data_IF_019210482867
#
_entry.id   IF_019210482867
#
_cell.length_a   1.000
_cell.length_b   1.000
_cell.length_c   1.000
_cell.angle_alpha   90.00
_cell.angle_beta   90.00
_cell.angle_gamma   90.00
#
_symmetry.space_group_name_H-M   'P 1'
#
loop_
_entity.id
_entity.type
_entity.pdbx_description
1 polymer ?
2 polymer ?
3 polymer ?
4 non-polymer ?
5 non-polymer ?
6 water ?
#
# COMPACT_ATOMS: atom_id res chain seq x y z
N UNK A 3 -29.35 0.80 33.13
CA UNK A 3 -30.23 1.00 31.93
C UNK A 3 -29.51 1.89 30.93
N UNK A 4 -29.76 3.20 31.01
CA UNK A 4 -29.10 4.13 30.12
C UNK A 4 -27.63 4.11 30.51
N UNK A 5 -27.38 3.82 31.78
CA UNK A 5 -26.02 3.74 32.28
C UNK A 5 -25.39 2.47 31.71
N UNK A 6 -26.09 1.35 31.85
CA UNK A 6 -25.61 0.07 31.35
C UNK A 6 -25.32 0.22 29.87
N UNK A 7 -26.26 0.80 29.14
CA UNK A 7 -26.09 1.00 27.71
C UNK A 7 -24.82 1.77 27.41
N UNK A 8 -24.58 2.86 28.13
CA UNK A 8 -23.39 3.66 27.87
C UNK A 8 -22.12 2.88 28.15
N UNK A 9 -22.11 2.16 29.28
CA UNK A 9 -20.95 1.36 29.68
C UNK A 9 -20.65 0.32 28.61
N UNK A 10 -21.67 -0.38 28.13
CA UNK A 10 -21.48 -1.37 27.08
C UNK A 10 -20.84 -0.71 25.85
N UNK A 11 -21.36 0.45 25.46
CA UNK A 11 -20.84 1.14 24.26
C UNK A 11 -19.39 1.57 24.45
N UNK A 12 -19.05 1.93 25.68
CA UNK A 12 -17.68 2.33 25.95
C UNK A 12 -16.80 1.09 25.84
N UNK A 13 -17.34 -0.06 26.21
CA UNK A 13 -16.55 -1.28 26.11
C UNK A 13 -16.35 -1.60 24.63
N UNK A 14 -17.38 -1.40 23.82
CA UNK A 14 -17.28 -1.66 22.38
C UNK A 14 -16.28 -0.70 21.71
N UNK A 15 -16.25 0.53 22.20
CA UNK A 15 -15.30 1.52 21.70
C UNK A 15 -13.85 1.07 21.99
N UNK A 16 -13.65 0.45 23.16
CA UNK A 16 -12.32 -0.06 23.55
C UNK A 16 -11.98 -1.13 22.51
N UNK A 17 -12.97 -1.95 22.18
CA UNK A 17 -12.80 -3.00 21.18
C UNK A 17 -12.49 -2.39 19.81
N UNK A 18 -13.24 -1.37 19.42
CA UNK A 18 -13.01 -0.70 18.16
C UNK A 18 -11.60 -0.12 18.13
N UNK A 19 -11.17 0.40 19.27
CA UNK A 19 -9.83 0.95 19.36
C UNK A 19 -8.78 -0.13 19.19
N UNK A 20 -8.96 -1.23 19.91
CA UNK A 20 -8.05 -2.37 19.85
C UNK A 20 -7.86 -2.84 18.43
N UNK A 21 -8.98 -3.10 17.75
CA UNK A 21 -8.95 -3.61 16.38
C UNK A 21 -8.24 -2.68 15.40
N UNK A 22 -8.58 -1.40 15.45
CA UNK A 22 -7.92 -0.48 14.54
C UNK A 22 -6.43 -0.35 14.89
N UNK A 23 -6.09 -0.28 16.17
CA UNK A 23 -4.67 -0.14 16.53
C UNK A 23 -3.88 -1.40 16.13
N UNK A 24 -4.56 -2.55 16.14
CA UNK A 24 -3.92 -3.78 15.77
C UNK A 24 -3.64 -3.72 14.27
N UNK A 25 -4.58 -3.18 13.52
CA UNK A 25 -4.44 -3.09 12.06
C UNK A 25 -3.43 -2.05 11.56
N UNK A 26 -3.01 -1.14 12.44
CA UNK A 26 -2.09 -0.07 12.06
C UNK A 26 -0.77 -0.47 11.39
N UNK A 27 -0.06 -1.40 12.00
CA UNK A 27 1.23 -1.85 11.46
C UNK A 27 1.08 -2.42 10.04
N UNK A 28 0.01 -3.17 9.82
CA UNK A 28 -0.23 -3.74 8.50
C UNK A 28 -0.50 -2.60 7.50
N UNK A 29 -1.28 -1.60 7.90
CA UNK A 29 -1.54 -0.49 6.99
C UNK A 29 -0.23 0.24 6.65
N UNK A 30 0.64 0.43 7.64
CA UNK A 30 1.93 1.10 7.39
C UNK A 30 2.77 0.27 6.42
N UNK A 31 2.85 -1.04 6.67
CA UNK A 31 3.63 -1.92 5.79
C UNK A 31 3.06 -1.91 4.39
N UNK A 32 1.73 -1.95 4.29
CA UNK A 32 1.11 -1.96 2.96
C UNK A 32 1.32 -0.66 2.19
N UNK A 33 1.38 0.47 2.89
CA UNK A 33 1.60 1.74 2.18
C UNK A 33 2.94 1.66 1.54
N UNK A 34 3.89 1.05 2.24
CA UNK A 34 5.22 0.90 1.70
C UNK A 34 5.14 0.00 0.47
N UNK A 35 4.43 -1.11 0.64
CA UNK A 35 4.27 -2.03 -0.46
C UNK A 35 3.58 -1.41 -1.67
N UNK A 36 2.44 -0.76 -1.47
CA UNK A 36 1.73 -0.14 -2.61
C UNK A 36 2.63 0.94 -3.24
N UNK A 37 3.39 1.63 -2.41
CA UNK A 37 4.29 2.67 -2.94
C UNK A 37 5.30 2.07 -3.88
N UNK A 38 5.90 0.96 -3.46
CA UNK A 38 6.87 0.27 -4.29
C UNK A 38 6.20 -0.15 -5.61
N UNK A 39 5.04 -0.80 -5.52
CA UNK A 39 4.36 -1.23 -6.74
C UNK A 39 4.06 -0.05 -7.68
N UNK A 40 3.40 0.98 -7.18
CA UNK A 40 3.06 2.11 -8.01
C UNK A 40 4.30 2.72 -8.67
N UNK A 41 5.35 2.90 -7.89
CA UNK A 41 6.58 3.50 -8.38
C UNK A 41 7.29 2.69 -9.47
N UNK A 42 7.47 1.39 -9.25
CA UNK A 42 8.19 0.59 -10.24
C UNK A 42 7.41 0.33 -11.52
N UNK A 43 6.08 0.28 -11.43
CA UNK A 43 5.29 0.08 -12.63
C UNK A 43 5.44 1.37 -13.45
N UNK A 44 5.36 2.52 -12.79
CA UNK A 44 5.48 3.77 -13.52
C UNK A 44 6.85 3.85 -14.18
N UNK A 45 7.89 3.49 -13.44
CA UNK A 45 9.23 3.49 -14.02
C UNK A 45 9.22 2.60 -15.27
N UNK A 46 8.56 1.45 -15.18
CA UNK A 46 8.50 0.53 -16.31
C UNK A 46 7.76 1.15 -17.48
N UNK A 47 6.67 1.86 -17.16
CA UNK A 47 5.87 2.52 -18.18
C UNK A 47 6.69 3.61 -18.89
N UNK A 48 7.42 4.42 -18.12
CA UNK A 48 8.26 5.46 -18.70
C UNK A 48 9.34 4.80 -19.59
N UNK A 49 9.99 3.76 -19.10
CA UNK A 49 11.03 3.08 -19.86
C UNK A 49 10.51 2.59 -21.22
N UNK A 50 9.34 1.97 -21.19
CA UNK A 50 8.70 1.43 -22.39
C UNK A 50 8.43 2.49 -23.44
N UNK A 51 8.25 3.73 -22.99
CA UNK A 51 8.00 4.82 -23.92
C UNK A 51 9.25 5.64 -24.26
N UNK A 52 10.41 5.22 -23.76
CA UNK A 52 11.67 5.91 -24.03
C UNK A 52 12.20 5.40 -25.39
N UNK A 53 12.38 6.30 -26.37
CA UNK A 53 12.85 5.90 -27.71
C UNK A 53 14.08 5.01 -27.66
N UNK A 54 15.02 5.32 -26.77
CA UNK A 54 16.21 4.50 -26.69
C UNK A 54 15.87 3.07 -26.25
N UNK A 55 14.89 2.90 -25.38
CA UNK A 55 14.52 1.56 -24.94
C UNK A 55 13.78 0.88 -26.08
N UNK A 56 13.01 1.64 -26.84
CA UNK A 56 12.28 1.07 -27.97
C UNK A 56 13.30 0.54 -28.99
N UNK A 57 14.33 1.33 -29.25
CA UNK A 57 15.38 0.94 -30.19
C UNK A 57 16.16 -0.27 -29.66
N UNK A 58 16.54 -0.22 -28.41
CA UNK A 58 17.29 -1.30 -27.79
C UNK A 58 16.49 -2.60 -27.84
N UNK A 59 15.22 -2.52 -27.50
CA UNK A 59 14.35 -3.68 -27.48
C UNK A 59 14.15 -4.36 -28.84
N UNK A 60 13.98 -3.55 -29.88
CA UNK A 60 13.81 -4.06 -31.25
C UNK A 60 15.09 -4.67 -31.78
N UNK A 61 16.22 -4.23 -31.25
CA UNK A 61 17.52 -4.66 -31.74
C UNK A 61 17.97 -5.98 -31.09
N UNK A 62 17.57 -6.20 -29.85
CA UNK A 62 17.95 -7.39 -29.10
C UNK A 62 17.90 -8.73 -29.84
N UNK A 63 16.75 -9.07 -30.46
CA UNK A 63 16.57 -10.32 -31.19
C UNK A 63 17.68 -10.66 -32.18
N UNK A 64 18.43 -9.64 -32.59
CA UNK A 64 19.51 -9.83 -33.55
C UNK A 64 20.86 -10.08 -32.89
N UNK A 65 20.89 -10.14 -31.56
CA UNK A 65 22.15 -10.34 -30.83
C UNK A 65 22.56 -11.79 -30.59
N UNK B 1 33.82 1.63 -25.51
CA UNK B 1 34.64 0.48 -25.95
C UNK B 1 33.79 -0.52 -26.73
N UNK B 2 34.49 -1.50 -27.28
CA UNK B 2 33.93 -2.36 -28.30
C UNK B 2 33.51 -3.75 -27.96
N UNK B 3 33.93 -4.21 -26.80
CA UNK B 3 33.62 -5.55 -26.36
C UNK B 3 33.25 -5.59 -24.89
N UNK B 4 34.17 -5.16 -24.03
CA UNK B 4 33.95 -5.21 -22.59
C UNK B 4 34.24 -3.81 -22.09
N UNK B 5 33.34 -3.26 -21.28
CA UNK B 5 33.60 -1.91 -20.91
C UNK B 5 32.64 -1.28 -19.91
N UNK B 6 33.17 -0.29 -19.22
CA UNK B 6 32.38 0.47 -18.29
C UNK B 6 32.84 1.89 -18.27
N UNK B 7 31.90 2.80 -18.36
CA UNK B 7 32.24 4.19 -18.18
C UNK B 7 32.40 4.57 -16.71
N UNK B 8 31.60 3.95 -15.90
CA UNK B 8 31.35 4.40 -14.55
C UNK B 8 31.49 3.42 -13.43
N UNK B 9 30.74 3.94 -12.46
CA UNK B 9 30.25 3.18 -11.40
C UNK B 9 28.79 3.35 -11.72
N UNK B 10 28.45 2.58 -12.75
CA UNK B 10 27.09 2.26 -13.09
C UNK B 10 27.12 0.90 -12.42
N UNK B 11 26.02 0.42 -11.93
CA UNK B 11 25.94 -0.85 -11.19
C UNK B 11 25.26 -1.92 -12.02
N UNK B 12 25.28 -1.76 -13.34
CA UNK B 12 24.64 -2.71 -14.24
C UNK B 12 25.37 -4.04 -14.27
N UNK B 13 24.61 -5.12 -14.11
CA UNK B 13 25.18 -6.47 -14.16
C UNK B 13 25.93 -6.73 -15.47
N UNK B 14 27.10 -7.49 -15.34
CA UNK B 14 28.00 -7.64 -16.47
C UNK B 14 27.27 -8.19 -17.69
N UNK B 15 26.20 -8.93 -17.47
CA UNK B 15 25.50 -9.63 -18.54
C UNK B 15 24.69 -8.67 -19.39
N UNK B 16 23.99 -7.74 -18.74
CA UNK B 16 23.24 -6.71 -19.44
C UNK B 16 24.18 -5.73 -20.15
N UNK B 17 25.23 -5.31 -19.46
CA UNK B 17 26.23 -4.43 -20.05
C UNK B 17 26.78 -5.04 -21.33
N UNK B 18 26.83 -6.38 -21.39
CA UNK B 18 27.36 -7.10 -22.57
C UNK B 18 26.35 -7.08 -23.70
N UNK B 19 25.11 -7.40 -23.37
CA UNK B 19 23.99 -7.19 -24.29
C UNK B 19 24.13 -5.79 -24.91
N UNK B 20 24.07 -4.75 -24.06
CA UNK B 20 24.11 -3.38 -24.54
C UNK B 20 25.26 -3.15 -25.50
N UNK B 21 26.37 -3.74 -25.21
CA UNK B 21 27.53 -3.57 -26.07
C UNK B 21 27.23 -4.11 -27.47
N UNK B 22 26.60 -5.26 -27.53
CA UNK B 22 26.29 -5.90 -28.80
C UNK B 22 25.17 -5.18 -29.54
N UNK B 23 24.29 -4.54 -28.79
CA UNK B 23 23.19 -3.80 -29.38
C UNK B 23 23.87 -2.59 -29.95
N UNK B 24 24.77 -2.00 -29.17
CA UNK B 24 25.50 -0.83 -29.58
C UNK B 24 26.18 -1.07 -30.91
N UNK B 25 26.82 -2.22 -31.04
CA UNK B 25 27.52 -2.57 -32.27
C UNK B 25 26.56 -2.58 -33.45
N UNK B 26 25.38 -3.19 -33.30
CA UNK B 26 24.41 -3.22 -34.39
C UNK B 26 23.84 -1.84 -34.70
N UNK B 27 23.51 -1.10 -33.65
CA UNK B 27 23.00 0.28 -33.76
C UNK B 27 23.97 1.19 -34.52
N UNK B 28 25.26 0.99 -34.29
CA UNK B 28 26.31 1.77 -34.95
C UNK B 28 26.55 1.17 -36.34
N UNK B 29 25.58 1.41 -37.23
CA UNK B 29 25.59 0.96 -38.62
C UNK B 29 26.91 1.05 -39.36
N UNK B 30 27.45 2.26 -39.48
CA UNK B 30 28.70 2.42 -40.20
C UNK B 30 29.92 1.79 -39.52
N UNK B 31 29.68 1.15 -38.37
CA UNK B 31 30.75 0.48 -37.64
C UNK B 31 32.01 1.31 -37.52
N UNK B 32 31.87 2.50 -36.91
CA UNK B 32 32.97 3.41 -36.71
C UNK B 32 33.17 3.67 -35.21
N UNK B 33 32.28 3.10 -34.39
CA UNK B 33 32.38 3.30 -32.95
C UNK B 33 31.51 4.36 -32.31
N UNK B 34 30.74 5.07 -33.12
CA UNK B 34 29.86 6.12 -32.63
C UNK B 34 28.48 5.97 -33.24
N UNK B 35 27.43 6.41 -32.53
CA UNK B 35 26.07 6.30 -33.02
C UNK B 35 25.53 7.68 -33.42
N UNK B 36 25.44 7.89 -34.73
CA UNK B 36 24.96 9.16 -35.28
C UNK B 36 23.49 9.07 -35.70
N UNK B 37 22.88 10.23 -35.97
CA UNK B 37 21.48 10.27 -36.39
C UNK B 37 21.30 9.37 -37.61
N UNK B 38 22.38 9.18 -38.35
CA UNK B 38 22.35 8.34 -39.53
C UNK B 38 22.26 6.87 -39.17
N UNK B 39 23.04 6.44 -38.19
CA UNK B 39 23.02 5.04 -37.77
C UNK B 39 21.64 4.73 -37.18
N UNK B 40 21.14 5.62 -36.34
CA UNK B 40 19.86 5.41 -35.69
C UNK B 40 18.72 5.29 -36.68
N UNK B 41 18.79 6.11 -37.73
CA UNK B 41 17.74 6.11 -38.74
C UNK B 41 17.82 4.80 -39.53
N UNK B 42 19.02 4.43 -39.95
CA UNK B 42 19.22 3.23 -40.76
C UNK B 42 18.80 1.95 -40.07
N UNK B 43 19.30 1.74 -38.84
CA UNK B 43 18.92 0.53 -38.14
C UNK B 43 17.42 0.51 -37.86
N UNK B 44 16.85 1.67 -37.57
CA UNK B 44 15.42 1.72 -37.30
C UNK B 44 14.63 1.35 -38.57
N UNK B 45 14.97 1.97 -39.70
CA UNK B 45 14.24 1.69 -40.93
C UNK B 45 14.35 0.22 -41.24
N UNK B 46 15.50 -0.34 -40.90
CA UNK B 46 15.75 -1.76 -41.11
C UNK B 46 14.75 -2.58 -40.30
N UNK B 47 14.53 -2.15 -39.06
CA UNK B 47 13.66 -2.88 -38.16
C UNK B 47 12.19 -2.51 -38.12
N UNK B 48 11.79 -1.52 -38.91
CA UNK B 48 10.38 -1.12 -38.91
C UNK B 48 10.26 0.37 -39.10
N UNK B 49 9.13 0.95 -38.68
CA UNK B 49 8.91 2.39 -38.83
C UNK B 49 9.94 3.12 -37.98
N UNK B 50 10.64 4.07 -38.57
CA UNK B 50 11.62 4.82 -37.81
C UNK B 50 10.99 6.07 -37.20
N UNK B 51 11.53 6.54 -36.06
CA UNK B 51 10.94 7.74 -35.47
C UNK B 51 11.27 8.87 -36.44
N UNK B 52 10.54 9.97 -36.38
CA UNK B 52 10.80 11.09 -37.27
C UNK B 52 12.09 11.79 -36.88
N UNK B 53 12.70 12.48 -37.83
CA UNK B 53 13.94 13.17 -37.58
C UNK B 53 13.93 13.96 -36.27
N UNK B 54 12.82 14.63 -35.99
CA UNK B 54 12.72 15.40 -34.77
C UNK B 54 13.00 14.48 -33.59
N UNK B 55 12.36 13.32 -33.58
CA UNK B 55 12.57 12.35 -32.50
C UNK B 55 14.00 11.83 -32.52
N UNK B 56 14.53 11.62 -33.73
CA UNK B 56 15.89 11.14 -33.89
C UNK B 56 16.90 12.11 -33.28
N UNK B 57 16.65 13.40 -33.54
CA UNK B 57 17.50 14.48 -33.09
C UNK B 57 17.39 14.65 -31.57
N UNK B 58 16.18 14.47 -31.06
CA UNK B 58 15.90 14.60 -29.64
C UNK B 58 16.50 13.47 -28.80
N UNK B 59 16.70 12.31 -29.39
CA UNK B 59 17.29 11.25 -28.60
C UNK B 59 18.81 11.39 -28.65
N UNK B 60 19.32 11.92 -29.75
CA UNK B 60 20.75 12.12 -29.87
C UNK B 60 21.19 13.21 -28.90
N UNK B 61 20.29 14.17 -28.68
CA UNK B 61 20.48 15.29 -27.77
C UNK B 61 20.67 14.82 -26.33
N UNK B 62 20.17 13.63 -26.01
CA UNK B 62 20.31 13.17 -24.64
C UNK B 62 21.75 12.79 -24.30
N UNK B 63 22.58 12.60 -25.33
CA UNK B 63 24.00 12.24 -25.14
C UNK B 63 24.85 13.49 -25.31
N UNK B 64 25.23 14.10 -24.18
CA UNK B 64 26.06 15.32 -24.20
C UNK B 64 27.52 14.97 -24.53
N UNK B 65 27.79 14.76 -25.80
CA UNK B 65 29.14 14.41 -26.22
C UNK B 65 29.11 13.22 -27.13
N UNK B 66 30.18 12.99 -27.89
CA UNK B 66 30.22 11.84 -28.79
C UNK B 66 29.45 10.64 -28.21
N UNK B 67 28.57 10.05 -29.00
CA UNK B 67 27.81 8.94 -28.48
C UNK B 67 28.58 7.67 -28.73
N UNK B 68 29.60 7.43 -27.90
CA UNK B 68 30.38 6.20 -28.04
C UNK B 68 29.74 5.20 -27.09
N UNK B 69 30.29 3.98 -27.00
CA UNK B 69 29.67 3.02 -26.10
C UNK B 69 29.57 3.49 -24.64
N UNK B 70 30.59 4.19 -24.16
CA UNK B 70 30.62 4.72 -22.79
C UNK B 70 29.42 5.62 -22.56
N UNK B 71 29.16 6.48 -23.54
CA UNK B 71 28.05 7.41 -23.47
C UNK B 71 26.75 6.64 -23.55
N UNK B 72 26.71 5.65 -24.43
CA UNK B 72 25.50 4.84 -24.60
C UNK B 72 25.13 4.16 -23.27
N UNK B 73 26.11 3.49 -22.68
CA UNK B 73 25.89 2.78 -21.42
C UNK B 73 25.54 3.78 -20.33
N UNK B 74 26.13 4.96 -20.41
CA UNK B 74 25.87 5.99 -19.43
C UNK B 74 24.39 6.41 -19.47
N UNK B 75 23.83 6.71 -20.64
CA UNK B 75 22.43 7.14 -20.64
C UNK B 75 21.47 6.01 -20.27
N UNK B 76 21.86 4.76 -20.55
CA UNK B 76 21.00 3.64 -20.17
C UNK B 76 21.04 3.36 -18.67
N UNK B 77 22.21 3.40 -18.05
CA UNK B 77 22.22 3.15 -16.60
C UNK B 77 21.57 4.28 -15.84
N UNK B 78 21.73 5.52 -16.31
CA UNK B 78 21.09 6.65 -15.64
C UNK B 78 19.59 6.42 -15.73
N UNK B 79 19.13 5.92 -16.88
CA UNK B 79 17.72 5.65 -17.07
C UNK B 79 17.23 4.49 -16.21
N UNK B 80 18.04 3.45 -16.10
CA UNK B 80 17.66 2.27 -15.33
C UNK B 80 17.90 2.29 -13.83
N UNK B 81 18.65 3.29 -13.36
CA UNK B 81 19.03 3.37 -11.95
C UNK B 81 17.86 3.63 -11.01
N UNK B 82 18.03 3.28 -9.75
CA UNK B 82 17.09 3.65 -8.71
C UNK B 82 15.74 2.96 -8.78
N UNK B 83 15.72 1.70 -9.21
CA UNK B 83 14.49 0.92 -9.19
C UNK B 83 14.65 -0.22 -8.23
N UNK B 84 13.52 -0.72 -7.77
CA UNK B 84 13.56 -1.80 -6.79
C UNK B 84 13.85 -3.14 -7.44
N UNK B 85 14.32 -4.07 -6.63
CA UNK B 85 14.64 -5.38 -7.15
C UNK B 85 13.35 -6.18 -7.35
N UNK B 86 13.47 -7.20 -8.20
CA UNK B 86 12.42 -8.17 -8.44
C UNK B 86 11.89 -8.69 -7.12
N UNK B 87 12.80 -8.98 -6.20
CA UNK B 87 12.41 -9.55 -4.90
C UNK B 87 11.57 -8.57 -4.08
N UNK B 88 12.01 -7.32 -4.02
CA UNK B 88 11.30 -6.29 -3.27
C UNK B 88 9.91 -6.01 -3.86
N UNK B 89 9.84 -5.95 -5.18
CA UNK B 89 8.58 -5.68 -5.82
C UNK B 89 7.63 -6.85 -5.54
N UNK B 90 8.14 -8.06 -5.71
CA UNK B 90 7.34 -9.25 -5.46
C UNK B 90 6.79 -9.27 -4.03
N UNK B 91 7.64 -8.99 -3.05
CA UNK B 91 7.19 -8.99 -1.66
C UNK B 91 6.15 -7.89 -1.43
N UNK B 92 6.29 -6.78 -2.17
CA UNK B 92 5.36 -5.67 -2.03
C UNK B 92 3.97 -6.21 -2.40
N UNK B 93 3.90 -6.86 -3.55
CA UNK B 93 2.65 -7.47 -4.01
C UNK B 93 2.13 -8.52 -3.00
N UNK B 94 3.04 -9.36 -2.50
CA UNK B 94 2.64 -10.40 -1.58
C UNK B 94 2.01 -9.83 -0.31
N UNK B 95 2.28 -8.56 0.00
CA UNK B 95 1.69 -7.97 1.20
C UNK B 95 0.17 -7.87 1.14
N UNK B 96 -0.37 -8.04 -0.05
CA UNK B 96 -1.82 -7.95 -0.25
C UNK B 96 -2.37 -9.35 -0.60
N UNK B 97 -1.50 -10.36 -0.46
CA UNK B 97 -1.82 -11.76 -0.74
C UNK B 97 -1.41 -12.58 0.49
N UNK B 98 -2.15 -12.39 1.56
CA UNK B 98 -1.91 -13.06 2.83
C UNK B 98 -1.85 -14.57 2.73
N UNK B 99 -2.76 -15.15 1.95
CA UNK B 99 -2.77 -16.59 1.83
C UNK B 99 -1.65 -17.12 0.91
N UNK B 100 -0.86 -16.22 0.35
CA UNK B 100 0.26 -16.59 -0.53
C UNK B 100 -0.16 -17.42 -1.73
N UNK B 101 -1.21 -16.97 -2.39
CA UNK B 101 -1.70 -17.68 -3.56
C UNK B 101 -0.80 -17.39 -4.74
N UNK B 102 -0.03 -16.32 -4.66
CA UNK B 102 0.87 -15.91 -5.73
C UNK B 102 0.13 -15.13 -6.81
N UNK B 103 -1.12 -14.77 -6.50
CA UNK B 103 -1.93 -13.99 -7.41
C UNK B 103 -2.75 -13.00 -6.58
N UNK B 104 -3.38 -12.07 -7.28
CA UNK B 104 -4.27 -11.07 -6.69
C UNK B 104 -5.53 -11.03 -7.54
N UNK B 105 -6.70 -10.85 -6.92
CA UNK B 105 -7.91 -10.76 -7.72
C UNK B 105 -7.71 -9.51 -8.61
N UNK B 106 -8.00 -9.64 -9.89
CA UNK B 106 -7.86 -8.54 -10.83
C UNK B 106 -8.56 -7.24 -10.36
N UNK B 107 -9.73 -7.33 -9.74
CA UNK B 107 -10.40 -6.08 -9.30
C UNK B 107 -9.70 -5.45 -8.11
N UNK B 108 -9.14 -6.29 -7.24
CA UNK B 108 -8.45 -5.79 -6.05
C UNK B 108 -7.21 -4.99 -6.46
N UNK B 109 -6.35 -5.58 -7.30
CA UNK B 109 -5.14 -4.90 -7.75
C UNK B 109 -5.49 -3.63 -8.54
N UNK B 110 -6.54 -3.69 -9.36
CA UNK B 110 -6.93 -2.50 -10.10
C UNK B 110 -7.40 -1.44 -9.12
N UNK B 111 -8.17 -1.85 -8.10
CA UNK B 111 -8.65 -0.89 -7.09
C UNK B 111 -7.46 -0.29 -6.32
N UNK B 112 -6.50 -1.12 -5.93
CA UNK B 112 -5.32 -0.62 -5.20
C UNK B 112 -4.56 0.42 -6.02
N UNK B 113 -4.36 0.13 -7.30
CA UNK B 113 -3.59 1.04 -8.14
C UNK B 113 -4.27 2.32 -8.52
N UNK B 114 -5.57 2.25 -8.79
CA UNK B 114 -6.30 3.43 -9.22
C UNK B 114 -6.90 4.32 -8.15
N UNK B 115 -7.33 3.72 -7.04
CA UNK B 115 -7.99 4.45 -5.96
C UNK B 115 -7.22 4.66 -4.64
N UNK B 116 -6.02 4.11 -4.53
CA UNK B 116 -5.26 4.27 -3.31
C UNK B 116 -3.84 4.75 -3.60
N UNK B 117 -3.14 5.17 -2.55
CA UNK B 117 -1.77 5.62 -2.73
C UNK B 117 -1.71 6.76 -3.73
N UNK B 118 -0.72 6.71 -4.62
CA UNK B 118 -0.57 7.76 -5.65
C UNK B 118 -1.32 7.32 -6.89
N UNK B 119 -2.64 7.52 -6.86
CA UNK B 119 -3.48 7.03 -7.90
C UNK B 119 -2.93 7.00 -9.31
N UNK B 120 -2.94 5.82 -9.91
CA UNK B 120 -2.73 5.70 -11.34
C UNK B 120 -3.90 6.43 -12.03
N UNK B 121 -3.61 7.06 -13.17
CA UNK B 121 -4.65 7.73 -13.97
C UNK B 121 -5.15 6.68 -14.97
N UNK B 122 -6.20 7.02 -15.70
CA UNK B 122 -6.77 6.07 -16.66
C UNK B 122 -5.77 5.55 -17.70
N UNK B 123 -4.84 6.41 -18.16
CA UNK B 123 -3.88 5.98 -19.17
C UNK B 123 -2.88 5.00 -18.60
N UNK B 124 -2.40 5.26 -17.37
CA UNK B 124 -1.44 4.38 -16.69
C UNK B 124 -2.11 3.02 -16.47
N UNK B 125 -3.38 3.08 -16.08
CA UNK B 125 -4.17 1.89 -15.85
C UNK B 125 -4.22 1.08 -17.15
N UNK B 126 -4.63 1.75 -18.23
CA UNK B 126 -4.75 1.08 -19.52
C UNK B 126 -3.43 0.50 -19.97
N UNK B 127 -2.36 1.29 -19.87
CA UNK B 127 -1.05 0.77 -20.29
C UNK B 127 -0.57 -0.38 -19.42
N UNK B 128 -0.87 -0.32 -18.13
CA UNK B 128 -0.44 -1.36 -17.21
C UNK B 128 -1.08 -2.73 -17.48
N UNK B 129 -2.40 -2.74 -17.61
CA UNK B 129 -3.07 -4.01 -17.81
C UNK B 129 -3.14 -4.55 -19.23
N UNK B 130 -2.67 -3.78 -20.19
CA UNK B 130 -2.68 -4.25 -21.56
C UNK B 130 -1.61 -5.31 -21.56
N UNK B 131 -0.65 -5.14 -20.67
CA UNK B 131 0.47 -6.06 -20.56
C UNK B 131 0.30 -7.13 -19.49
N UNK B 132 -0.57 -6.87 -18.51
CA UNK B 132 -0.78 -7.79 -17.40
C UNK B 132 -1.14 -9.25 -17.64
N UNK B 133 -0.48 -10.15 -16.92
CA UNK B 133 -0.77 -11.58 -17.06
C UNK B 133 -2.00 -11.87 -16.17
N UNK B 134 -3.16 -12.01 -16.80
CA UNK B 134 -4.41 -12.25 -16.07
C UNK B 134 -5.17 -13.43 -16.67
N UNK B 135 -5.67 -14.31 -15.82
CA UNK B 135 -6.44 -15.46 -16.28
C UNK B 135 -7.27 -15.88 -15.08
N UNK B 136 -8.51 -16.29 -15.35
CA UNK B 136 -9.40 -16.71 -14.27
C UNK B 136 -9.69 -15.57 -13.32
N UNK B 137 -9.57 -14.33 -13.80
CA UNK B 137 -9.82 -13.20 -12.91
C UNK B 137 -8.71 -13.02 -11.88
N UNK B 138 -7.56 -13.63 -12.13
CA UNK B 138 -6.42 -13.56 -11.20
C UNK B 138 -5.22 -12.89 -11.87
N UNK B 139 -4.72 -11.83 -11.25
CA UNK B 139 -3.54 -11.13 -11.75
C UNK B 139 -2.30 -11.84 -11.18
N UNK B 140 -1.46 -12.39 -12.07
CA UNK B 140 -0.26 -13.12 -11.63
C UNK B 140 0.89 -12.13 -11.41
N UNK B 141 1.03 -11.64 -10.18
CA UNK B 141 2.06 -10.68 -9.87
C UNK B 141 3.50 -11.17 -9.94
N UNK B 142 3.70 -12.48 -9.78
CA UNK B 142 5.04 -13.06 -9.87
C UNK B 142 5.50 -13.03 -11.33
N UNK B 143 4.60 -13.40 -12.25
CA UNK B 143 4.88 -13.27 -13.67
C UNK B 143 5.03 -11.79 -14.03
N UNK B 144 4.14 -10.95 -13.50
CA UNK B 144 4.14 -9.54 -13.83
C UNK B 144 5.42 -8.84 -13.40
N UNK B 145 5.88 -9.17 -12.20
CA UNK B 145 7.11 -8.59 -11.68
C UNK B 145 8.27 -9.08 -12.54
N UNK B 146 8.23 -10.35 -12.91
CA UNK B 146 9.24 -10.90 -13.80
C UNK B 146 9.30 -10.09 -15.11
N UNK B 147 8.12 -9.78 -15.65
CA UNK B 147 8.03 -9.05 -16.91
C UNK B 147 8.64 -7.66 -16.87
N UNK B 148 8.20 -6.85 -15.92
CA UNK B 148 8.67 -5.49 -15.81
C UNK B 148 10.15 -5.35 -15.45
N UNK B 149 10.70 -6.39 -14.82
CA UNK B 149 12.11 -6.40 -14.45
C UNK B 149 12.97 -7.02 -15.56
N UNK B 150 12.30 -7.53 -16.59
CA UNK B 150 12.98 -8.00 -17.78
C UNK B 150 13.37 -9.45 -17.75
N UNK B 151 13.18 -10.07 -16.60
CA UNK B 151 13.54 -11.51 -16.45
C UNK B 151 12.32 -12.30 -16.73
N UNK B 152 11.46 -11.75 -17.57
CA UNK B 152 10.21 -12.39 -17.80
C UNK B 152 9.57 -12.40 -19.17
N UNK B 153 8.31 -11.99 -19.07
CA UNK B 153 7.23 -12.09 -20.00
C UNK B 153 6.78 -10.97 -20.95
N UNK B 154 7.62 -10.02 -21.33
CA UNK B 154 7.18 -8.93 -22.17
C UNK B 154 7.11 -9.29 -23.64
N UNK B 155 7.99 -10.18 -24.07
CA UNK B 155 8.13 -10.49 -25.48
C UNK B 155 8.98 -11.74 -25.70
N UNK B 156 8.76 -12.42 -26.82
CA UNK B 156 9.65 -13.47 -27.28
C UNK B 156 9.09 -14.92 -27.11
N UNK C 1 -6.12 20.13 23.50
CA UNK C 1 -5.61 21.36 24.16
C UNK C 1 -4.09 21.38 24.29
N UNK C 2 -3.59 21.06 25.48
CA UNK C 2 -2.16 21.06 25.75
C UNK C 2 -1.43 19.89 25.10
N UNK C 3 -1.80 19.56 23.85
CA UNK C 3 -1.16 18.46 23.13
C UNK C 3 0.35 18.67 23.17
N UNK C 4 1.09 17.57 23.36
CA UNK C 4 2.55 17.62 23.44
C UNK C 4 3.26 18.24 22.23
N UNK C 5 2.51 18.56 21.19
CA UNK C 5 3.07 19.07 19.95
C UNK C 5 3.83 17.87 19.42
N UNK C 6 3.76 16.79 20.16
CA UNK C 6 4.38 15.54 19.77
C UNK C 6 3.17 14.78 19.29
N UNK C 7 2.09 15.03 20.01
CA UNK C 7 0.80 14.38 19.72
C UNK C 7 0.25 15.01 18.45
N UNK C 8 0.83 16.16 18.09
CA UNK C 8 0.47 16.88 16.87
C UNK C 8 1.21 16.23 15.70
N UNK C 9 2.48 15.86 15.92
CA UNK C 9 3.29 15.23 14.89
C UNK C 9 2.76 13.80 14.77
N UNK C 10 2.36 13.22 15.90
CA UNK C 10 1.79 11.88 15.93
C UNK C 10 0.57 11.88 15.02
N UNK C 11 -0.30 12.86 15.22
CA UNK C 11 -1.51 13.00 14.42
C UNK C 11 -1.12 13.25 12.96
N UNK C 12 -0.01 13.95 12.75
CA UNK C 12 0.43 14.20 11.38
C UNK C 12 0.83 12.89 10.71
N UNK C 13 1.52 12.02 11.43
CA UNK C 13 1.95 10.75 10.88
C UNK C 13 0.73 9.89 10.55
N UNK C 14 -0.22 9.82 11.47
CA UNK C 14 -1.43 9.01 11.24
C UNK C 14 -2.23 9.56 10.06
N UNK C 15 -2.41 10.88 10.06
CA UNK C 15 -3.13 11.54 8.99
C UNK C 15 -2.54 11.19 7.63
N UNK C 16 -1.21 11.34 7.52
CA UNK C 16 -0.53 11.01 6.26
C UNK C 16 -0.78 9.57 5.82
N UNK C 17 -0.82 8.64 6.75
CA UNK C 17 -1.03 7.24 6.36
C UNK C 17 -2.43 7.08 5.79
N UNK C 18 -3.43 7.62 6.49
CA UNK C 18 -4.81 7.50 6.01
C UNK C 18 -5.07 8.27 4.73
N UNK C 19 -4.37 9.39 4.58
CA UNK C 19 -4.51 10.23 3.38
C UNK C 19 -4.05 9.37 2.23
N UNK C 20 -2.91 8.72 2.44
CA UNK C 20 -2.38 7.83 1.44
C UNK C 20 -3.41 6.76 1.11
N UNK C 21 -4.03 6.15 2.12
CA UNK C 21 -4.94 5.05 1.81
C UNK C 21 -6.27 5.31 1.10
N UNK C 22 -6.70 6.56 1.03
CA UNK C 22 -7.91 6.85 0.27
C UNK C 22 -7.52 7.81 -0.85
N UNK C 23 -6.26 7.71 -1.29
CA UNK C 23 -5.75 8.59 -2.33
C UNK C 23 -4.98 9.75 -1.76
N UNK C 24 -3.65 9.70 -1.90
CA UNK C 24 -2.78 10.74 -1.36
C UNK C 24 -3.03 12.10 -1.98
N UNK C 25 -3.68 12.99 -1.22
CA UNK C 25 -4.06 14.29 -1.73
C UNK C 25 -4.14 15.34 -0.63
N UNK C 26 -3.73 14.97 0.58
CA UNK C 26 -3.78 15.91 1.67
C UNK C 26 -5.16 16.01 2.30
N UNK C 27 -5.99 15.00 2.08
CA UNK C 27 -7.31 14.95 2.69
C UNK C 27 -7.67 13.51 3.07
N UNK C 28 -8.30 13.35 4.22
CA UNK C 28 -8.73 12.04 4.73
C UNK C 28 -10.27 12.02 4.78
N UNK C 29 -10.87 10.94 4.27
CA UNK C 29 -12.32 10.85 4.28
C UNK C 29 -12.80 10.96 5.71
N UNK C 30 -13.87 11.74 5.93
CA UNK C 30 -14.40 11.98 7.27
C UNK C 30 -14.90 10.72 7.94
N UNK C 31 -15.11 9.69 7.13
CA UNK C 31 -15.57 8.43 7.67
C UNK C 31 -14.42 7.76 8.42
N UNK C 32 -13.22 8.27 8.25
CA UNK C 32 -12.05 7.65 8.86
C UNK C 32 -11.48 8.49 10.00
N UNK C 33 -12.15 9.61 10.28
CA UNK C 33 -11.73 10.51 11.37
C UNK C 33 -11.65 9.76 12.69
N UNK C 34 -12.64 8.91 12.98
CA UNK C 34 -12.61 8.15 14.22
C UNK C 34 -11.44 7.17 14.30
N UNK C 35 -11.19 6.49 13.18
CA UNK C 35 -10.10 5.51 13.14
C UNK C 35 -8.77 6.21 13.28
N UNK C 36 -8.64 7.41 12.74
CA UNK C 36 -7.39 8.14 12.88
C UNK C 36 -7.16 8.35 14.38
N UNK C 37 -8.16 8.90 15.04
CA UNK C 37 -8.03 9.15 16.45
C UNK C 37 -7.74 7.89 17.25
N UNK C 38 -8.39 6.78 16.88
CA UNK C 38 -8.16 5.52 17.56
C UNK C 38 -6.72 5.10 17.45
N UNK C 39 -6.07 5.47 16.36
CA UNK C 39 -4.65 5.10 16.15
C UNK C 39 -3.73 5.86 17.09
N UNK C 40 -4.24 6.98 17.61
CA UNK C 40 -3.50 7.81 18.55
C UNK C 40 -3.71 7.39 19.99
N UNK C 41 -4.38 6.27 20.20
CA UNK C 41 -4.57 5.78 21.55
C UNK C 41 -5.88 6.01 22.26
N UNK C 42 -6.84 6.69 21.64
CA UNK C 42 -8.08 6.90 22.35
C UNK C 42 -9.21 6.02 21.82
N UNK C 43 -10.23 5.82 22.65
CA UNK C 43 -11.37 4.96 22.32
C UNK C 43 -12.69 5.67 22.26
N UNK C 44 -12.88 6.49 21.23
CA UNK C 44 -14.14 7.22 21.14
C UNK C 44 -15.32 6.35 20.77
N UNK C 45 -16.48 6.66 21.31
CA UNK C 45 -17.67 5.93 20.93
C UNK C 45 -18.06 6.56 19.61
N UNK C 46 -18.85 5.82 18.83
CA UNK C 46 -19.39 6.30 17.56
C UNK C 46 -19.91 7.70 17.76
N UNK C 47 -20.65 7.87 18.84
CA UNK C 47 -21.41 9.09 19.10
C UNK C 47 -20.46 10.25 19.32
N UNK C 48 -19.35 9.97 20.02
CA UNK C 48 -18.31 10.96 20.21
C UNK C 48 -17.73 11.40 18.86
N UNK C 49 -17.43 10.42 18.00
CA UNK C 49 -16.85 10.71 16.69
C UNK C 49 -17.81 11.53 15.82
N UNK C 50 -19.09 11.18 15.80
CA UNK C 50 -20.01 11.96 14.98
C UNK C 50 -20.08 13.41 15.49
N UNK C 51 -20.13 13.57 16.80
CA UNK C 51 -20.21 14.89 17.39
C UNK C 51 -19.04 15.81 17.03
N UNK C 52 -17.91 15.27 16.58
CA UNK C 52 -16.78 16.14 16.21
C UNK C 52 -16.58 16.22 14.69
N UNK C 53 -17.51 15.66 13.92
CA UNK C 53 -17.41 15.75 12.49
C UNK C 53 -17.30 14.44 11.72
N UNK C 54 -17.06 13.33 12.41
CA UNK C 54 -16.96 12.06 11.71
C UNK C 54 -18.27 11.77 11.00
N UNK C 55 -18.18 11.23 9.79
CA UNK C 55 -19.38 10.92 9.03
C UNK C 55 -19.80 9.46 9.15
N UNK C 56 -20.93 9.12 8.55
CA UNK C 56 -21.48 7.77 8.62
C UNK C 56 -21.10 6.79 7.51
N UNK C 57 -20.47 7.28 6.46
CA UNK C 57 -20.03 6.38 5.41
C UNK C 57 -18.97 7.05 4.57
N UNK C 58 -18.24 6.24 3.82
CA UNK C 58 -17.22 6.78 2.95
C UNK C 58 -17.87 7.56 1.83
N UNK C 59 -17.12 8.52 1.30
CA UNK C 59 -17.57 9.30 0.16
C UNK C 59 -18.57 10.41 0.36
N UNK C 60 -18.50 11.06 1.52
CA UNK C 60 -19.41 12.14 1.83
C UNK C 60 -18.65 13.44 2.03
N UNK C 61 -17.59 13.38 2.82
CA UNK C 61 -16.80 14.55 3.10
C UNK C 61 -15.36 14.14 3.24
N UNK C 62 -14.46 15.03 2.85
CA UNK C 62 -13.05 14.74 3.00
C UNK C 62 -12.49 15.91 3.79
N UNK C 63 -11.60 15.62 4.73
CA UNK C 63 -11.05 16.66 5.58
C UNK C 63 -9.53 16.83 5.51
N UNK C 64 -9.05 18.10 5.63
CA UNK C 64 -7.61 18.39 5.61
C UNK C 64 -7.08 18.26 7.03
N UNK C 65 -5.76 18.27 7.18
CA UNK C 65 -5.13 18.12 8.48
C UNK C 65 -5.61 19.05 9.57
N UNK C 66 -5.71 20.33 9.24
CA UNK C 66 -6.13 21.33 10.21
C UNK C 66 -7.52 21.05 10.76
N UNK C 67 -8.38 20.42 9.98
CA UNK C 67 -9.68 20.02 10.51
C UNK C 67 -9.52 18.92 11.58
N UNK C 68 -8.55 18.02 11.41
CA UNK C 68 -8.33 16.94 12.39
C UNK C 68 -7.83 17.42 13.77
N UNK C 69 -7.24 18.61 13.83
CA UNK C 69 -6.72 19.17 15.09
C UNK C 69 -7.80 19.35 16.15
N UNK C 70 -8.80 20.22 15.88
CA UNK C 70 -9.86 20.41 16.87
C UNK C 70 -10.59 19.10 17.18
N UNK C 71 -10.79 18.28 16.15
CA UNK C 71 -11.49 17.00 16.33
C UNK C 71 -10.75 16.10 17.31
N UNK C 72 -9.48 15.84 17.03
CA UNK C 72 -8.69 15.01 17.92
C UNK C 72 -8.69 15.65 19.32
N UNK C 73 -8.44 16.96 19.38
CA UNK C 73 -8.47 17.65 20.66
C UNK C 73 -9.79 17.36 21.38
N UNK C 74 -10.91 17.64 20.70
CA UNK C 74 -12.22 17.38 21.28
C UNK C 74 -12.43 15.95 21.77
N UNK C 75 -11.95 14.97 21.00
CA UNK C 75 -12.13 13.57 21.40
C UNK C 75 -11.35 13.15 22.63
N UNK C 76 -10.22 13.80 22.89
CA UNK C 76 -9.44 13.43 24.07
C UNK C 76 -10.27 13.59 25.32
N UNK C 77 -11.20 14.54 25.31
CA UNK C 77 -12.05 14.75 26.47
C UNK C 77 -13.16 13.69 26.57
N UNK C 78 -13.29 12.83 25.56
CA UNK C 78 -14.33 11.79 25.58
C UNK C 78 -14.21 10.82 26.75
N UNK C 79 -15.31 10.51 27.42
CA UNK C 79 -15.28 9.57 28.52
C UNK C 79 -14.78 8.20 28.03
N UNK C 80 -13.97 7.53 28.86
CA UNK C 80 -13.45 6.21 28.54
C UNK C 80 -13.85 5.30 29.69
N UNK C 81 -14.37 4.11 29.36
CA UNK C 81 -14.78 3.17 30.40
C UNK C 81 -13.65 2.71 31.30
N UNK C 82 -13.96 2.37 32.54
CA UNK C 82 -12.96 1.91 33.51
C UNK C 82 -13.21 0.43 33.72
N UNK C 83 -12.25 -0.25 34.33
CA UNK C 83 -12.40 -1.66 34.60
C UNK C 83 -13.62 -1.90 35.49
N UNK C 84 -13.80 -1.04 36.49
CA UNK C 84 -14.94 -1.13 37.42
C UNK C 84 -16.29 -1.10 36.68
N UNK C 85 -16.48 -0.15 35.76
CA UNK C 85 -17.72 -0.05 34.98
C UNK C 85 -17.92 -1.35 34.14
N UNK C 86 -16.87 -1.83 33.47
CA UNK C 86 -16.98 -3.03 32.63
C UNK C 86 -17.38 -4.23 33.47
N UNK C 87 -16.76 -4.41 34.62
CA UNK C 87 -17.13 -5.52 35.48
C UNK C 87 -18.57 -5.32 35.98
N UNK C 88 -18.94 -4.09 36.29
CA UNK C 88 -20.29 -3.82 36.76
C UNK C 88 -21.25 -4.12 35.60
N UNK C 89 -20.86 -3.77 34.37
CA UNK C 89 -21.71 -4.06 33.23
C UNK C 89 -21.96 -5.57 33.07
N UNK C 90 -20.89 -6.33 32.89
CA UNK C 90 -21.01 -7.76 32.70
C UNK C 90 -21.61 -8.51 33.88
N UNK C 91 -21.37 -8.03 35.08
CA UNK C 91 -21.90 -8.67 36.27
C UNK C 91 -23.41 -8.84 36.17
N UNK C 92 -24.07 -7.89 35.51
CA UNK C 92 -25.52 -7.96 35.38
C UNK C 92 -25.94 -9.15 34.53
N UNK C 93 -25.04 -9.69 33.74
CA UNK C 93 -25.38 -10.83 32.91
C UNK C 93 -24.92 -12.16 33.54
N UNK C 94 -24.34 -12.09 34.73
CA UNK C 94 -23.83 -13.24 35.47
C UNK C 94 -24.84 -13.72 36.51
N UNK C 95 -25.76 -14.57 36.09
CA UNK C 95 -26.77 -15.08 37.01
C UNK C 95 -26.14 -15.88 38.17
N UNK C 96 -25.18 -16.76 37.85
CA UNK C 96 -24.52 -17.61 38.85
C UNK C 96 -23.57 -16.93 39.82
N UNK C 97 -22.94 -15.84 39.39
CA UNK C 97 -22.02 -15.13 40.26
C UNK C 97 -20.67 -15.80 40.35
N UNK C 98 -20.23 -16.47 39.28
CA UNK C 98 -18.94 -17.12 39.31
C UNK C 98 -17.97 -16.52 38.30
N UNK C 99 -18.34 -15.38 37.73
CA UNK C 99 -17.45 -14.73 36.79
C UNK C 99 -17.55 -15.24 35.36
N UNK C 100 -18.57 -16.05 35.09
CA UNK C 100 -18.79 -16.57 33.74
C UNK C 100 -19.98 -15.96 33.02
N UNK C 101 -19.84 -15.93 31.71
CA UNK C 101 -20.87 -15.48 30.79
C UNK C 101 -20.70 -16.48 29.63
N UNK C 102 -21.80 -16.95 29.06
CA UNK C 102 -21.69 -17.89 27.94
C UNK C 102 -21.17 -17.16 26.70
N UNK C 103 -20.37 -17.86 25.88
CA UNK C 103 -19.86 -17.25 24.67
C UNK C 103 -20.99 -16.62 23.85
N UNK C 104 -22.14 -17.27 23.89
CA UNK C 104 -23.30 -16.79 23.15
C UNK C 104 -23.83 -15.51 23.77
N UNK C 105 -23.91 -15.47 25.11
CA UNK C 105 -24.40 -14.26 25.76
C UNK C 105 -23.42 -13.13 25.45
N UNK C 106 -22.13 -13.41 25.49
CA UNK C 106 -21.16 -12.35 25.21
C UNK C 106 -21.36 -11.81 23.79
N UNK C 107 -21.45 -12.70 22.81
CA UNK C 107 -21.68 -12.27 21.43
C UNK C 107 -22.98 -11.47 21.37
N UNK C 108 -23.98 -11.87 22.14
CA UNK C 108 -25.23 -11.12 22.13
C UNK C 108 -25.06 -9.66 22.61
N UNK C 109 -24.42 -9.45 23.76
CA UNK C 109 -24.26 -8.08 24.26
C UNK C 109 -23.46 -7.18 23.30
N UNK C 110 -22.43 -7.76 22.71
CA UNK C 110 -21.57 -7.04 21.79
C UNK C 110 -22.19 -6.68 20.45
N UNK C 111 -23.09 -7.50 19.95
CA UNK C 111 -23.69 -7.25 18.65
C UNK C 111 -25.12 -6.70 18.67
N UNK C 112 -25.81 -6.86 19.79
CA UNK C 112 -27.18 -6.40 19.94
C UNK C 112 -27.40 -5.22 20.90
N UNK C 113 -26.47 -4.95 21.81
CA UNK C 113 -26.65 -3.83 22.74
C UNK C 113 -25.72 -2.65 22.48
N UNK C 114 -25.93 -1.55 23.20
CA UNK C 114 -25.11 -0.35 23.03
C UNK C 114 -24.89 0.02 21.57
N UNK C 115 -23.71 0.54 21.25
CA UNK C 115 -23.37 0.88 19.88
C UNK C 115 -22.83 -0.42 19.27
N UNK C 116 -23.76 -1.30 18.95
CA UNK C 116 -23.48 -2.61 18.37
C UNK C 116 -22.28 -2.82 17.45
N UNK C 117 -21.57 -3.93 17.64
CA UNK C 117 -20.44 -4.27 16.79
C UNK C 117 -20.95 -5.31 15.78
N UNK C 118 -20.21 -5.52 14.70
CA UNK C 118 -20.60 -6.53 13.71
C UNK C 118 -20.12 -7.88 14.21
N UNK C 119 -20.75 -8.94 13.69
CA UNK C 119 -20.37 -10.29 14.02
C UNK C 119 -18.95 -10.48 13.52
N UNK C 120 -18.53 -9.74 12.50
CA UNK C 120 -17.15 -9.89 12.04
C UNK C 120 -16.16 -9.27 13.02
N UNK C 121 -16.55 -8.13 13.61
CA UNK C 121 -15.72 -7.44 14.60
C UNK C 121 -15.58 -8.32 15.83
N UNK C 122 -16.70 -8.91 16.24
CA UNK C 122 -16.69 -9.77 17.39
C UNK C 122 -15.75 -10.95 17.10
N UNK C 123 -15.89 -11.54 15.93
CA UNK C 123 -15.02 -12.61 15.50
C UNK C 123 -13.56 -12.21 15.66
N UNK C 124 -13.22 -11.04 15.14
CA UNK C 124 -11.84 -10.58 15.21
C UNK C 124 -11.33 -10.31 16.63
N UNK C 125 -12.11 -9.66 17.50
CA UNK C 125 -11.63 -9.41 18.87
C UNK C 125 -11.50 -10.74 19.64
N UNK C 126 -12.43 -11.67 19.44
CA UNK C 126 -12.37 -12.97 20.10
C UNK C 126 -11.10 -13.67 19.65
N UNK C 127 -10.81 -13.62 18.36
CA UNK C 127 -9.60 -14.24 17.83
C UNK C 127 -8.33 -13.56 18.37
N UNK C 128 -8.27 -12.24 18.30
CA UNK C 128 -7.07 -11.50 18.74
C UNK C 128 -6.80 -11.60 20.24
N UNK C 129 -7.85 -11.78 21.03
CA UNK C 129 -7.65 -11.89 22.45
C UNK C 129 -7.50 -13.34 22.81
N UNK C 130 -7.61 -14.20 21.80
CA UNK C 130 -7.46 -15.64 21.96
C UNK C 130 -8.43 -16.14 23.03
N UNK C 131 -9.61 -15.54 23.06
CA UNK C 131 -10.61 -15.91 24.05
C UNK C 131 -11.09 -17.34 23.80
N UNK C 132 -11.09 -18.15 24.85
CA UNK C 132 -11.51 -19.54 24.77
C UNK C 132 -12.70 -19.83 25.67
N UNK C 133 -13.65 -20.63 25.19
CA UNK C 133 -14.80 -21.01 25.99
C UNK C 133 -14.39 -22.27 26.75
N UNK C 134 -14.91 -22.49 27.95
CA UNK C 134 -14.58 -23.73 28.65
C UNK C 134 -15.47 -24.85 28.06
N UNK C 135 -15.41 -26.04 28.63
CA UNK C 135 -16.18 -27.16 28.11
C UNK C 135 -17.67 -26.90 28.06
N UNK C 136 -18.16 -26.03 28.94
CA UNK C 136 -19.57 -25.73 29.01
C UNK C 136 -19.98 -24.62 28.05
N UNK C 137 -19.02 -24.07 27.31
CA UNK C 137 -19.33 -22.99 26.39
C UNK C 137 -19.30 -21.62 27.03
N UNK C 138 -18.71 -21.52 28.21
CA UNK C 138 -18.62 -20.24 28.94
C UNK C 138 -17.24 -19.61 28.90
N UNK C 139 -17.20 -18.30 29.15
CA UNK C 139 -15.96 -17.54 29.21
C UNK C 139 -15.92 -16.69 30.46
N UNK C 140 -14.69 -16.42 30.90
CA UNK C 140 -14.46 -15.62 32.10
C UNK C 140 -14.40 -14.18 31.60
N UNK C 141 -15.48 -13.42 31.78
CA UNK C 141 -15.49 -12.05 31.27
C UNK C 141 -14.43 -11.12 31.83
N UNK C 142 -13.96 -11.39 33.04
CA UNK C 142 -12.92 -10.54 33.60
C UNK C 142 -11.66 -10.59 32.73
N UNK C 143 -11.26 -11.80 32.34
CA UNK C 143 -10.10 -12.01 31.48
C UNK C 143 -10.26 -11.27 30.17
N UNK C 144 -11.46 -11.36 29.60
CA UNK C 144 -11.76 -10.73 28.31
C UNK C 144 -11.65 -9.22 28.44
N UNK C 145 -12.29 -8.67 29.47
CA UNK C 145 -12.22 -7.23 29.70
C UNK C 145 -10.75 -6.79 29.81
N UNK C 146 -9.98 -7.50 30.63
CA UNK C 146 -8.56 -7.15 30.80
C UNK C 146 -7.79 -7.19 29.48
N UNK C 147 -7.99 -8.26 28.70
CA UNK C 147 -7.33 -8.38 27.42
C UNK C 147 -7.75 -7.21 26.52
N UNK C 148 -9.04 -6.93 26.48
CA UNK C 148 -9.50 -5.84 25.63
C UNK C 148 -8.87 -4.50 26.07
N UNK C 149 -8.87 -4.22 27.37
CA UNK C 149 -8.34 -2.97 27.88
C UNK C 149 -6.85 -2.79 27.68
N UNK C 150 -6.11 -3.89 27.67
CA UNK C 150 -4.65 -3.84 27.62
C UNK C 150 -4.17 -3.48 26.21
N UNK C 151 -4.89 -3.93 25.20
CA UNK C 151 -4.52 -3.54 23.84
C UNK C 151 -3.98 -4.67 22.99
N UNK C 152 -3.70 -4.41 21.70
CA UNK C 152 -3.15 -5.42 20.81
C UNK C 152 -1.71 -5.71 21.09
N UNK C 153 -0.90 -4.74 21.39
CA UNK C 153 0.40 -5.13 21.94
C UNK C 153 0.05 -4.95 23.46
N UNK C 154 0.20 -5.99 24.34
CA UNK C 154 -0.49 -6.06 25.69
C UNK C 154 -0.17 -5.33 27.10
N UNK C 155 -0.14 -3.93 26.92
CA UNK C 155 -0.12 -2.79 27.93
C UNK C 155 -0.62 -1.52 27.22
N UNK C 156 -1.87 -1.36 27.07
CA UNK C 156 -2.32 -0.18 26.36
C UNK C 156 -3.37 0.32 27.28
X LIG D 1 28.63 4.82 -36.20
X LIG E 1 -6.53 11.09 0.66
#
# INVERSE_FOLDING_TARGET
MRDERLSKIISMFQAHIRGYLIRKAYKKLQDQRIGLSVIQRNIRKWLVLRNWQWWKLYSKVKPLL
ADKAASGVLTKLPQKQIQEMKEAFSMIDVDRDGFVSKEDIKAISEQLGRAPDDKELTAMLKEAPGPLNFTMFLSIFSDKLSGTDSEETIRNAFAMFDEQETKKLNIEYIKDLLENMGDNFNKDEMRMTFKEAPVEGGKFDYVKFTAMIKGSGEEEA
PKLSQDEIDDLKDVFELFDFWDGRDGAVDAFKLGDVCRCLGINPRNEDVFAVGGTHKMGEKSLPFEEFLPAYEGLMDCEQGTFADYMEAFKTFDREGQGFISGAELRHVLTALGERLSDEDVDEIIKLTDLQEDLEGNVKYEDFVKKVMAGPYPDK
MG MG
CA CA
#
